data_IF_826564371187
#
_entry.id   IF_826564371187
#
_cell.length_a   1.000
_cell.length_b   1.000
_cell.length_c   1.000
_cell.angle_alpha   90.00
_cell.angle_beta   90.00
_cell.angle_gamma   90.00
#
_symmetry.space_group_name_H-M   'P 1'
#
loop_
_entity.id
_entity.type
_entity.pdbx_description
1 polymer ?
#
# COMPACT_ATOMS: atom_id res chain seq x y z
N UNK A 1 10.80 -33.98 -19.25
CA UNK A 1 10.05 -34.36 -18.18
C UNK A 1 10.38 -32.59 -17.88
N UNK A 2 9.60 -32.52 -16.51
CA UNK A 2 9.34 -30.53 -16.48
C UNK A 2 11.04 -30.67 -15.50
N UNK A 3 11.59 -29.18 -15.41
CA UNK A 3 12.47 -28.51 -14.73
C UNK A 3 11.91 -28.47 -13.50
N UNK A 4 12.52 -28.16 -12.71
CA UNK A 4 12.49 -27.27 -11.41
C UNK A 4 11.87 -26.05 -11.83
N UNK A 5 12.44 -25.44 -12.51
CA UNK A 5 11.77 -23.78 -12.77
C UNK A 5 11.15 -23.83 -13.27
N UNK A 6 10.49 -24.41 -14.19
CA UNK A 6 9.03 -25.06 -14.95
C UNK A 6 8.16 -25.43 -13.53
N UNK A 7 8.45 -26.60 -13.06
CA UNK A 7 7.13 -26.53 -11.76
C UNK A 7 6.99 -25.36 -10.88
N UNK A 8 8.04 -24.75 -10.69
CA UNK A 8 8.00 -23.51 -9.81
C UNK A 8 6.78 -22.39 -10.60
N UNK A 9 7.19 -22.00 -11.85
CA UNK A 9 6.17 -21.03 -12.45
C UNK A 9 4.81 -21.53 -12.79
N UNK A 10 4.66 -23.01 -12.55
CA UNK A 10 3.25 -23.63 -12.94
C UNK A 10 2.62 -23.20 -11.37
N UNK A 11 2.92 -23.32 -10.21
CA UNK A 11 2.59 -23.54 -9.07
C UNK A 11 2.00 -21.75 -8.55
N UNK A 12 3.75 -21.33 -8.98
CA UNK A 12 2.76 -19.69 -9.06
C UNK A 12 1.76 -18.84 -9.73
N UNK A 13 1.18 -19.98 -11.01
CA UNK A 13 0.66 -19.10 -12.20
C UNK A 13 -0.79 -19.76 -11.15
N UNK A 14 -1.21 -20.94 -11.01
CA UNK A 14 -2.18 -21.71 -10.15
C UNK A 14 -2.69 -21.17 -9.02
N UNK A 15 -1.21 -20.23 -8.23
CA UNK A 15 -1.37 -19.45 -6.98
C UNK A 15 -2.01 -18.59 -7.58
N UNK A 16 -2.22 -17.52 -8.15
CA UNK A 16 -2.55 -16.63 -9.24
C UNK A 16 -3.71 -16.40 -9.72
N UNK A 17 -4.42 -17.93 -9.86
CA UNK A 17 -5.51 -18.57 -10.64
C UNK A 17 -6.35 -18.52 -9.54
N UNK A 18 -6.13 -18.42 -8.59
CA UNK A 18 -6.42 -18.97 -6.99
C UNK A 18 -6.96 -20.44 -7.27
N UNK A 19 -6.29 -21.32 -7.43
CA UNK A 19 -6.18 -22.77 -7.77
C UNK A 19 -5.92 -23.77 -7.02
N UNK A 20 -5.01 -23.18 -6.23
CA UNK A 20 -4.48 -23.83 -4.96
C UNK A 20 -4.91 -23.94 -3.63
N UNK A 21 -5.82 -23.43 -3.39
CA UNK A 21 -6.52 -23.88 -1.93
C UNK A 21 -8.56 -23.66 -2.83
N UNK A 22 -8.94 -24.26 -1.70
CA UNK A 22 -10.78 -24.54 -1.95
C UNK A 22 -11.30 -23.45 -1.95
N UNK A 23 -12.32 -22.92 -2.52
CA UNK A 23 -12.65 -21.62 -1.92
C UNK A 23 -13.95 -21.74 -1.01
N UNK A 24 -14.10 -21.12 -0.25
CA UNK A 24 -15.10 -21.85 0.59
C UNK A 24 -16.01 -20.76 0.90
N UNK A 25 -17.63 -20.52 1.09
CA UNK A 25 -18.72 -19.98 0.61
C UNK A 25 -18.51 -19.06 2.18
N UNK A 26 -17.96 -19.19 3.18
CA UNK A 26 -18.21 -18.51 4.56
C UNK A 26 -16.73 -17.23 4.19
N UNK A 27 -15.91 -17.45 2.79
CA UNK A 27 -15.06 -16.15 3.05
C UNK A 27 -15.64 -14.98 2.20
N UNK A 28 -16.69 -15.16 1.84
CA UNK A 28 -17.54 -14.14 0.90
C UNK A 28 -17.14 -14.26 -0.69
N UNK A 29 -17.51 -12.60 -1.28
CA UNK A 29 -17.19 -12.65 -2.18
C UNK A 29 -16.25 -11.19 -2.68
N UNK A 30 -15.23 -11.12 -3.47
CA UNK A 30 -14.69 -9.94 -4.19
C UNK A 30 -15.41 -9.19 -4.40
N UNK A 31 -17.21 -9.76 -5.07
CA UNK A 31 -17.44 -8.39 -5.38
C UNK A 31 -18.28 -7.56 -3.82
N UNK A 32 -18.27 -8.65 -3.17
CA UNK A 32 -19.22 -8.48 -1.63
C UNK A 32 -18.00 -7.32 -0.94
N UNK A 33 -16.69 -7.71 -0.65
CA UNK A 33 -15.66 -6.92 -0.19
C UNK A 33 -15.40 -5.44 -1.35
N UNK A 34 -15.29 -5.63 -2.65
CA UNK A 34 -15.04 -4.28 -2.90
C UNK A 34 -16.42 -3.23 -2.74
N UNK A 35 -17.40 -3.90 -2.68
CA UNK A 35 -18.90 -2.78 -2.47
C UNK A 35 -18.46 -2.22 -0.66
N UNK A 36 -17.48 -2.82 0.17
CA UNK A 36 -17.70 -2.60 1.45
C UNK A 36 -16.37 -1.59 1.25
N UNK A 37 -15.13 -1.73 0.43
CA UNK A 37 -13.91 -0.76 0.34
C UNK A 37 -14.83 0.31 -0.18
N UNK A 38 -15.63 0.62 -1.48
CA UNK A 38 -16.29 1.76 -2.17
C UNK A 38 -17.02 2.58 -0.84
N UNK A 39 -17.64 1.89 0.03
CA UNK A 39 -18.56 2.66 1.15
C UNK A 39 -17.90 2.84 2.04
N UNK A 40 -16.42 2.42 2.80
CA UNK A 40 -15.60 2.53 3.50
C UNK A 40 -14.86 4.25 2.93
N UNK A 41 -14.20 3.94 1.46
CA UNK A 41 -13.57 5.13 1.18
C UNK A 41 -14.64 5.98 0.75
N UNK A 42 -15.55 5.96 0.64
CA UNK A 42 -16.70 7.01 0.63
C UNK A 42 -16.71 7.68 1.53
N UNK A 43 -17.35 7.37 2.95
CA UNK A 43 -17.22 7.22 4.03
C UNK A 43 -15.69 8.11 4.53
N UNK A 44 -14.80 7.85 4.31
CA UNK A 44 -13.28 8.77 4.33
C UNK A 44 -12.96 9.92 3.48
N UNK A 45 -13.68 9.59 2.55
CA UNK A 45 -13.86 11.18 1.27
C UNK A 45 -14.71 12.11 2.18
N UNK A 46 -15.76 11.94 2.82
CA UNK A 46 -16.59 12.94 3.55
C UNK A 46 -16.30 13.17 4.61
N UNK A 47 -15.46 12.64 5.28
CA UNK A 47 -14.68 12.69 6.96
C UNK A 47 -13.01 13.54 6.18
N UNK A 48 -12.66 13.63 4.94
CA UNK A 48 -11.39 15.06 4.99
C UNK A 48 -10.34 13.72 4.75
N UNK A 49 -10.17 12.34 4.98
CA UNK A 49 -9.07 11.39 5.46
C UNK A 49 -8.49 11.22 4.72
N UNK A 50 -9.08 11.34 3.29
CA UNK A 50 -8.61 10.58 1.70
C UNK A 50 -9.17 11.75 1.05
N UNK A 51 -8.59 11.72 -0.17
CA UNK A 51 -8.66 12.34 -1.25
C UNK A 51 -9.84 11.72 -2.38
N UNK A 52 -10.46 12.65 -2.27
CA UNK A 52 -11.55 11.91 -4.06
C UNK A 52 -10.44 11.23 -5.29
N UNK A 53 -10.96 10.25 -5.31
CA UNK A 53 -10.28 10.01 -6.90
C UNK A 53 -10.78 9.88 -7.96
N UNK A 54 -10.27 10.17 -9.25
CA UNK A 54 -10.81 10.23 -10.19
C UNK A 54 -11.64 8.80 -10.31
N UNK A 55 -13.02 7.95 -10.96
CA UNK A 55 -13.22 7.26 -11.23
C UNK A 55 -12.38 6.33 -12.60
N UNK A 56 -11.68 5.38 -12.40
CA UNK A 56 -11.03 4.55 -13.51
C UNK A 56 -12.05 4.02 -14.63
N UNK A 57 -11.04 3.90 -15.95
CA UNK A 57 -11.72 2.64 -16.58
C UNK A 57 -12.47 1.20 -16.07
N UNK A 58 -13.47 1.05 -16.62
CA UNK A 58 -14.01 -0.49 -16.29
C UNK A 58 -12.66 -1.32 -17.14
N UNK A 59 -12.68 -2.55 -16.42
CA UNK A 59 -11.55 -4.04 -17.03
C UNK A 59 -12.56 -4.34 -17.98
N UNK A 60 -11.93 -4.40 -19.27
CA UNK A 60 -12.70 -5.38 -20.55
C UNK A 60 -12.27 -6.84 -20.70
N UNK A 61 -13.08 -7.58 -20.79
CA UNK A 61 -12.71 -9.04 -21.25
C UNK A 61 -11.42 -9.22 -21.45
N UNK A 62 -10.98 -8.50 -22.52
CA UNK A 62 -9.54 -8.45 -23.25
C UNK A 62 -8.42 -8.67 -22.30
N UNK A 63 -8.09 -7.58 -21.40
CA UNK A 63 -7.81 -7.40 -20.67
C UNK A 63 -7.83 -8.27 -19.47
N UNK A 64 -8.22 -9.42 -19.38
CA UNK A 64 -8.26 -10.67 -18.11
C UNK A 64 -7.35 -11.09 -18.95
N UNK A 65 -6.18 -11.65 -18.21
CA UNK A 65 -5.50 -12.40 -18.71
C UNK A 65 -5.18 -13.92 -18.20
N UNK A 66 -6.21 -14.00 -17.14
CA UNK A 66 -7.15 -16.09 -17.24
C UNK A 66 -7.62 -15.58 -16.41
N UNK A 67 -8.59 -16.70 -16.47
CA UNK A 67 -9.49 -17.31 -15.49
C UNK A 67 -9.47 -16.80 -13.91
N UNK A 68 -10.39 -16.42 -13.18
CA UNK A 68 -10.33 -16.52 -11.55
C UNK A 68 -11.04 -17.30 -10.94
N UNK A 69 -11.28 -17.85 -10.05
CA UNK A 69 -12.26 -18.30 -9.13
C UNK A 69 -13.50 -17.05 -9.24
N UNK A 70 -15.00 -17.87 -9.05
CA UNK A 70 -16.18 -16.76 -9.53
C UNK A 70 -16.60 -16.13 -7.89
N UNK A 71 -15.79 -16.47 -6.97
CA UNK A 71 -15.54 -15.86 -5.24
C UNK A 71 -14.51 -14.73 -5.55
N UNK A 72 -13.76 -14.29 -6.61
CA UNK A 72 -12.70 -13.54 -7.01
C UNK A 72 -13.45 -12.61 -7.76
N UNK A 73 -13.02 -11.24 -7.76
CA UNK A 73 -12.96 -9.93 -8.64
C UNK A 73 -11.51 -9.38 -9.19
N UNK A 74 -11.34 -9.34 -10.33
CA UNK A 74 -10.79 -8.53 -11.17
C UNK A 74 -11.31 -6.60 -10.81
N UNK A 75 -10.26 -6.22 -10.29
CA UNK A 75 -10.16 -4.87 -9.76
C UNK A 75 -8.95 -3.90 -10.26
N UNK A 76 -9.27 -2.43 -10.54
CA UNK A 76 -8.17 -1.75 -10.85
C UNK A 76 -7.30 -1.67 -9.28
N UNK A 77 -6.71 -1.70 -8.90
CA UNK A 77 -5.47 -1.11 -8.28
C UNK A 77 -5.84 -0.39 -7.06
N UNK A 78 -5.98 1.13 -7.55
CA UNK A 78 -6.33 2.58 -7.32
C UNK A 78 -8.10 2.72 -7.10
N UNK A 79 -8.28 1.61 -7.57
CA UNK A 79 -10.26 1.25 -7.13
C UNK A 79 -9.80 1.00 -5.53
N UNK A 80 -8.77 -0.04 -5.12
CA UNK A 80 -9.42 -0.59 -3.57
C UNK A 80 -8.03 0.00 -2.60
N UNK A 81 -7.22 1.15 -3.49
CA UNK A 81 -6.45 1.70 -2.19
C UNK A 81 -6.25 3.30 -2.55
N UNK A 82 -6.11 4.00 -1.55
CA UNK A 82 -5.17 5.66 -1.70
C UNK A 82 -4.33 5.19 -1.47
N UNK A 83 -3.23 5.99 -2.16
CA UNK A 83 -1.70 6.06 -2.21
C UNK A 83 -1.41 7.65 -1.91
N UNK A 84 -0.13 8.15 -1.08
CA UNK A 84 0.59 9.29 -1.58
C UNK A 84 1.81 8.84 -1.31
N UNK A 85 2.39 10.00 -2.34
CA UNK A 85 3.79 10.13 -2.26
C UNK A 85 4.71 10.71 -1.41
N UNK A 86 5.45 10.13 -1.02
CA UNK A 86 6.36 10.90 0.10
C UNK A 86 6.95 12.36 -0.77
N UNK A 87 7.68 13.06 0.63
CA UNK A 87 8.25 14.35 -0.05
C UNK A 87 9.85 14.12 0.46
N UNK A 88 11.20 14.91 -0.11
CA UNK A 88 12.36 14.71 0.63
C UNK A 88 12.20 16.76 0.53
N UNK A 89 12.09 16.91 2.43
CA UNK A 89 12.77 18.67 2.60
C UNK A 89 13.97 18.89 1.65
N UNK A 90 14.10 19.84 1.20
CA UNK A 90 15.39 20.82 0.63
C UNK A 90 16.44 20.58 1.77
N UNK A 91 17.64 19.81 1.26
CA UNK A 91 18.82 19.09 1.90
C UNK A 91 19.71 20.58 2.94
N UNK A 92 19.72 21.49 2.15
CA UNK A 92 20.21 22.41 2.16
C UNK A 92 19.49 23.58 3.56
N UNK A 93 18.51 23.31 3.84
CA UNK A 93 17.71 23.95 4.91
C UNK A 93 17.80 23.22 6.10
N UNK A 94 18.85 23.25 7.18
CA UNK A 94 19.04 21.94 7.56
C UNK A 94 17.71 22.24 9.36
N UNK A 95 17.42 23.19 9.01
CA UNK A 95 15.93 23.32 10.14
C UNK A 95 15.24 22.72 10.23
N UNK A 96 14.82 21.63 9.12
CA UNK A 96 13.62 20.83 8.72
C UNK A 96 14.20 19.84 8.58
N UNK A 97 15.32 19.39 9.09
CA UNK A 97 16.32 18.32 9.39
C UNK A 97 16.64 17.96 11.01
N UNK A 98 15.44 17.78 11.64
CA UNK A 98 15.48 17.23 13.29
C UNK A 98 14.80 15.41 13.40
N UNK A 99 14.92 15.45 14.59
CA UNK A 99 14.29 13.90 14.71
C UNK A 99 13.37 13.97 15.42
N UNK A 100 12.32 14.93 15.05
CA UNK A 100 10.89 15.36 15.71
C UNK A 100 10.26 13.91 14.97
N UNK A 101 10.04 14.06 13.63
CA UNK A 101 9.40 13.17 13.40
C UNK A 101 9.96 12.23 12.25
N UNK A 102 9.70 11.33 12.64
CA UNK A 102 10.56 9.78 11.48
C UNK A 102 10.15 10.24 10.18
N UNK A 103 11.20 9.89 9.53
CA UNK A 103 11.07 10.35 7.91
C UNK A 103 11.98 8.96 7.46
N UNK A 104 10.90 8.50 6.58
CA UNK A 104 11.05 7.34 5.84
C UNK A 104 12.20 7.17 4.46
N UNK A 105 13.33 6.79 4.23
CA UNK A 105 14.43 7.04 3.76
C UNK A 105 14.52 5.47 2.79
N UNK A 106 14.65 5.11 1.40
CA UNK A 106 15.04 4.10 1.06
C UNK A 106 15.96 3.43 1.70
N UNK A 107 17.26 4.12 2.47
CA UNK A 107 17.70 3.42 2.93
C UNK A 107 17.86 2.80 4.46
N UNK A 108 16.25 2.78 4.89
CA UNK A 108 15.33 2.17 5.94
C UNK A 108 14.65 0.99 5.50
N UNK A 109 14.30 0.98 4.23
CA UNK A 109 13.76 -0.10 3.75
C UNK A 109 14.27 -1.56 3.18
N UNK A 110 13.94 -2.03 4.02
CA UNK A 110 14.29 -3.51 3.78
C UNK A 110 13.36 -5.01 3.08
N UNK A 111 13.74 -5.21 1.90
CA UNK A 111 12.99 -5.92 1.55
C UNK A 111 12.33 -6.95 1.68
N UNK A 112 10.54 -6.77 1.60
CA UNK A 112 9.92 -7.78 2.30
C UNK A 112 9.72 -7.46 4.05
N UNK A 113 10.01 -6.61 4.20
CA UNK A 113 10.81 -6.22 5.67
C UNK A 113 9.74 -5.24 6.41
N UNK A 114 9.71 -4.42 7.54
CA UNK A 114 8.91 -3.78 8.99
C UNK A 114 10.07 -2.07 8.72
N UNK A 115 9.76 -1.16 8.32
CA UNK A 115 10.32 -0.41 9.06
C UNK A 115 9.75 0.01 10.57
N UNK A 116 10.61 -0.43 11.44
CA UNK A 116 10.19 -0.10 12.82
C UNK A 116 11.25 1.03 13.16
N UNK A 117 12.38 1.67 12.77
CA UNK A 117 13.40 3.12 12.90
C UNK A 117 13.81 3.69 11.82
N UNK A 118 13.88 5.10 11.74
CA UNK A 118 14.63 5.75 10.40
C UNK A 118 15.88 6.12 10.98
N UNK A 119 16.47 6.43 10.36
CA UNK A 119 17.94 6.87 10.26
C UNK A 119 17.81 8.31 10.48
N UNK A 120 17.07 9.32 10.30
CA UNK A 120 16.65 10.27 9.47
C UNK A 120 15.29 10.98 10.43
N UNK A 121 15.03 12.16 10.55
CA UNK A 121 13.85 12.91 10.73
C UNK A 121 13.84 14.39 10.40
N UNK A 122 12.28 14.79 10.21
CA UNK A 122 12.24 15.78 9.86
C UNK A 122 11.54 16.54 11.36
N UNK A 123 11.43 18.14 10.94
CA UNK A 123 11.09 18.74 12.05
C UNK A 123 9.64 18.97 12.00
N UNK A 124 9.40 19.62 13.12
CA UNK A 124 7.44 19.90 13.35
C UNK A 124 7.19 20.91 11.78
N UNK A 125 8.28 22.10 12.21
CA UNK A 125 8.07 22.64 11.21
C UNK A 125 8.14 22.22 9.49
N UNK A 126 8.96 21.84 9.24
CA UNK A 126 9.21 20.65 8.04
C UNK A 126 8.20 19.67 7.59
N UNK A 127 7.27 18.68 8.92
CA UNK A 127 5.98 18.56 8.62
C UNK A 127 4.94 19.31 8.37
N UNK A 128 4.62 20.34 8.73
CA UNK A 128 3.44 21.42 8.49
C UNK A 128 3.67 22.10 7.25
N UNK A 129 4.79 22.36 6.70
CA UNK A 129 4.93 23.17 5.87
C UNK A 129 5.27 22.46 4.20
N UNK A 130 5.52 20.90 4.71
CA UNK A 130 6.20 20.14 3.19
C UNK A 130 4.86 18.95 3.50
N UNK A 131 4.71 18.98 3.92
CA UNK A 131 3.70 17.50 4.44
C UNK A 131 2.05 17.54 4.72
N UNK A 132 1.85 19.07 4.76
CA UNK A 132 0.63 19.44 5.12
C UNK A 132 0.20 18.64 6.30
N UNK A 133 0.80 18.23 7.24
CA UNK A 133 0.23 17.45 8.49
C UNK A 133 -0.02 16.28 8.57
N UNK A 134 0.30 15.49 7.61
CA UNK A 134 -0.43 14.27 6.72
C UNK A 134 0.82 13.12 7.34
N UNK A 135 0.48 12.57 8.66
CA UNK A 135 1.32 11.37 8.64
C UNK A 135 0.94 9.99 8.13
N UNK A 136 1.87 9.21 7.60
CA UNK A 136 1.32 7.76 7.19
C UNK A 136 1.23 7.26 8.15
N UNK A 137 0.01 6.31 8.71
CA UNK A 137 -0.58 5.79 10.01
C UNK A 137 0.42 4.43 9.63
N UNK A 138 0.27 3.74 11.05
CA UNK A 138 0.34 2.65 11.47
C UNK A 138 -0.44 1.87 10.82
N UNK A 139 0.14 0.64 9.84
CA UNK A 139 -0.20 -0.34 9.13
C UNK A 139 -0.26 -0.02 7.41
N UNK A 140 0.31 0.98 7.10
CA UNK A 140 0.52 1.85 5.83
C UNK A 140 1.67 0.56 5.55
N UNK A 141 1.10 0.81 3.86
CA UNK A 141 1.92 -0.10 2.77
C UNK A 141 3.12 1.08 2.33
N UNK A 142 4.31 0.82 2.77
CA UNK A 142 5.13 1.95 2.03
C UNK A 142 5.87 1.08 0.50
N UNK A 143 6.10 2.13 -0.74
CA UNK A 143 6.60 1.30 -1.56
C UNK A 143 7.45 1.90 -2.41
N UNK A 144 8.67 1.56 -2.87
CA UNK A 144 9.91 2.73 -3.15
C UNK A 144 9.44 2.53 -4.79
N UNK A 145 9.54 3.66 -5.60
CA UNK A 145 9.72 3.53 -7.05
C UNK A 145 10.85 3.47 -7.60
N UNK A 146 11.83 3.72 -7.10
CA UNK A 146 13.17 4.56 -7.64
C UNK A 146 14.18 3.21 -7.50
N UNK A 147 14.80 2.67 -8.62
CA UNK A 147 15.47 1.54 -9.60
C UNK A 147 14.86 0.41 -8.86
N UNK A 148 14.52 -0.63 -9.99
CA UNK A 148 13.60 -1.46 -10.19
C UNK A 148 12.11 -1.75 -8.77
N UNK A 149 11.36 -1.95 -9.90
CA UNK A 149 9.53 -2.75 -9.52
C UNK A 149 9.92 -3.43 -8.94
N UNK A 150 10.16 -3.59 -7.36
CA UNK A 150 10.69 -5.07 -6.72
C UNK A 150 9.41 -5.05 -5.41
N UNK A 151 9.82 -4.06 -4.54
CA UNK A 151 9.72 -4.21 -3.01
C UNK A 151 8.23 -3.58 -2.64
N UNK A 152 7.95 -4.29 -1.73
CA UNK A 152 6.05 -3.91 -0.98
C UNK A 152 6.50 -3.78 0.34
N UNK A 153 6.33 -2.70 1.53
CA UNK A 153 6.68 -2.80 2.76
C UNK A 153 5.65 -2.69 3.32
N UNK A 154 5.15 -3.08 4.88
CA UNK A 154 4.46 -2.69 5.88
C UNK A 154 5.00 -2.02 6.77
N UNK A 155 4.35 -0.42 7.33
CA UNK A 155 4.98 0.17 8.79
C UNK A 155 3.39 -0.52 9.81
N UNK A 156 4.17 0.02 11.05
CA UNK A 156 3.43 0.08 11.96
C UNK A 156 4.57 0.79 13.86
N UNK A 157 4.25 2.06 14.08
CA UNK A 157 4.23 2.17 15.61
C UNK A 157 4.60 3.79 15.25
N UNK A 158 3.65 4.36 16.21
CA UNK A 158 3.60 5.14 17.40
C UNK A 158 2.59 5.59 18.10
N UNK A 159 2.73 5.02 19.30
CA UNK A 159 1.44 5.48 20.61
C UNK A 159 1.60 6.98 21.00
N UNK A 160 0.42 7.43 20.59
CA UNK A 160 0.75 8.70 21.61
C UNK A 160 0.20 8.50 23.09
N UNK A 161 1.17 8.26 23.53
CA UNK A 161 0.61 8.31 25.21
C UNK A 161 1.19 9.87 26.39
N UNK A 162 -0.13 9.78 26.05
CA UNK A 162 -0.25 11.09 27.08
C UNK A 162 -0.47 10.83 28.29
N UNK A 163 0.15 11.61 29.45
CA UNK A 163 -0.19 11.08 30.74
C UNK A 163 0.96 9.53 31.10
N UNK A 164 1.55 9.79 32.18
CA UNK A 164 1.61 11.19 33.17
C UNK A 164 3.10 11.65 33.56
#
# INVERSE_FOLDING_TARGET
MMTAEQLKASILQLAMEGKLVEQRPEEGTGEGLFHQIQAEKSKLVKEGKIKKQKPLRAIDEDEKPFDIPESWRWVRFGEIVSFRMGKTPPREDLSFWKRDIPWVSIADMIDGGVVVKTKEGISQGAFEKKFGSLISPKGTLIMSFKLSVRSVYKELHADRETGC
#
